data_IF_017037304680
#
_entry.id   IF_017037304680
#
_cell.length_a   1.000
_cell.length_b   1.000
_cell.length_c   1.000
_cell.angle_alpha   90.00
_cell.angle_beta   90.00
_cell.angle_gamma   90.00
#
_symmetry.space_group_name_H-M   'P 1'
#
loop_
_entity.id
_entity.type
_entity.pdbx_description
1 polymer ?
#
# COMPACT_ATOMS: atom_id res chain seq x y z
N UNK A 1 0.96 11.63 -11.92
CA UNK A 1 0.87 10.52 -12.74
C UNK A 1 -0.66 10.63 -13.61
N UNK A 2 -1.50 10.92 -14.59
CA UNK A 2 -2.62 10.99 -14.93
C UNK A 2 -2.60 11.03 -16.01
N UNK A 3 -4.06 11.74 -16.67
CA UNK A 3 -3.45 12.18 -18.39
C UNK A 3 -2.62 11.55 -18.85
N UNK A 4 -1.45 12.41 -18.85
CA UNK A 4 -0.25 12.50 -19.62
C UNK A 4 0.38 11.21 -19.51
N UNK A 5 0.35 10.06 -18.48
CA UNK A 5 1.30 9.15 -18.42
C UNK A 5 0.46 8.37 -18.79
N UNK A 6 -0.77 7.81 -18.67
CA UNK A 6 -1.60 7.10 -18.65
C UNK A 6 -2.74 7.00 -19.48
N UNK A 7 -3.38 7.99 -20.26
CA UNK A 7 -3.85 8.02 -21.24
C UNK A 7 -5.53 8.39 -20.98
N UNK A 8 -5.89 8.81 -19.25
CA UNK A 8 -7.21 8.63 -18.31
C UNK A 8 -7.00 9.22 -17.17
N UNK A 9 -7.93 9.82 -16.64
CA UNK A 9 -7.61 10.38 -15.13
C UNK A 9 -8.37 9.51 -14.08
N UNK A 10 -8.96 8.14 -14.33
CA UNK A 10 -9.70 7.12 -13.39
C UNK A 10 -9.63 6.07 -14.33
N UNK A 11 -9.58 4.54 -13.50
CA UNK A 11 -9.96 3.46 -14.35
C UNK A 11 -10.88 2.86 -13.05
N UNK A 12 -11.72 2.32 -12.80
CA UNK A 12 -12.53 1.27 -12.23
C UNK A 12 -11.27 0.16 -11.99
N UNK A 13 -10.15 -0.11 -12.13
CA UNK A 13 -9.57 -1.65 -12.38
C UNK A 13 -9.60 -2.39 -10.49
N UNK A 14 -9.41 -3.12 -10.50
CA UNK A 14 -9.05 -3.75 -8.89
C UNK A 14 -8.39 -3.06 -8.17
N UNK A 15 -6.74 -2.85 -8.93
CA UNK A 15 -5.84 -1.83 -7.72
C UNK A 15 -6.48 -0.65 -7.06
N UNK A 16 -6.94 0.35 -8.31
CA UNK A 16 -7.24 2.12 -7.84
C UNK A 16 -8.56 1.80 -7.22
N UNK A 17 -9.45 1.01 -7.39
CA UNK A 17 -10.74 0.31 -6.68
C UNK A 17 -10.46 -0.14 -5.04
N UNK A 18 -9.69 -1.03 -4.69
CA UNK A 18 -9.21 -1.20 -3.50
C UNK A 18 -8.85 -0.47 -2.87
N UNK A 19 -7.42 0.69 -3.11
CA UNK A 19 -7.41 1.22 -2.61
C UNK A 19 -8.33 3.11 -2.20
N UNK A 20 -9.00 3.08 -3.20
CA UNK A 20 -10.13 3.64 -3.24
C UNK A 20 -11.40 3.15 -1.74
N UNK A 21 -11.23 2.04 -1.90
CA UNK A 21 -12.35 1.50 -0.53
C UNK A 21 -11.56 1.16 0.68
N UNK A 22 -9.78 1.60 0.53
CA UNK A 22 -9.01 1.58 1.98
C UNK A 22 -9.30 3.10 2.16
N UNK A 23 -9.04 3.82 1.64
CA UNK A 23 -9.29 5.05 1.75
C UNK A 23 -10.70 5.65 2.70
N UNK A 24 -11.86 4.97 2.16
CA UNK A 24 -12.53 5.49 2.66
C UNK A 24 -13.20 4.34 3.99
N UNK A 25 -12.45 3.59 4.07
CA UNK A 25 -12.42 2.58 5.23
C UNK A 25 -11.66 3.29 6.45
N UNK A 26 -10.22 4.13 6.25
CA UNK A 26 -9.42 4.58 6.91
C UNK A 26 -10.00 5.82 7.56
N UNK A 27 -11.03 6.85 6.52
CA UNK A 27 -11.53 8.09 6.78
C UNK A 27 -12.99 7.65 7.63
N UNK A 28 -13.22 6.47 7.33
CA UNK A 28 -14.47 5.98 8.36
C UNK A 28 -13.96 5.32 9.97
N UNK A 29 -13.01 4.74 10.13
CA UNK A 29 -12.49 4.66 11.17
C UNK A 29 -11.91 6.40 12.11
N UNK A 30 -11.51 6.52 11.28
CA UNK A 30 -10.80 8.10 11.72
C UNK A 30 -12.39 8.98 12.47
N UNK A 31 -13.48 9.31 11.25
CA UNK A 31 -14.57 10.02 11.75
C UNK A 31 -15.22 9.14 12.54
N UNK A 32 -15.29 7.91 13.19
CA UNK A 32 -16.41 7.08 13.50
C UNK A 32 -15.89 7.24 15.15
N UNK A 33 -14.45 6.95 15.04
CA UNK A 33 -13.62 6.96 16.55
C UNK A 33 -14.16 8.33 16.83
N UNK A 34 -14.13 9.69 16.30
CA UNK A 34 -13.94 10.70 16.88
C UNK A 34 -15.90 11.03 17.24
N UNK A 35 -16.21 10.75 16.40
CA UNK A 35 -17.99 11.23 16.58
C UNK A 35 -18.69 10.38 17.61
N UNK A 36 -18.05 9.31 18.25
CA UNK A 36 -18.56 9.24 19.81
C UNK A 36 -17.59 9.24 20.96
N UNK A 37 -18.40 10.26 22.05
CA UNK A 37 -17.81 10.40 23.00
C UNK A 37 -17.22 9.16 24.18
N UNK A 38 -17.86 8.35 23.90
CA UNK A 38 -16.95 6.60 24.91
C UNK A 38 -16.61 6.04 24.12
N UNK A 39 -15.53 6.51 24.41
CA UNK A 39 -14.32 5.83 23.61
C UNK A 39 -14.29 4.13 23.91
N UNK A 40 -14.85 3.48 24.67
CA UNK A 40 -14.26 2.14 24.60
C UNK A 40 -15.59 1.57 23.68
N UNK A 41 -16.92 2.62 23.59
CA UNK A 41 -17.73 1.79 22.86
C UNK A 41 -17.34 2.50 21.08
N UNK A 42 -16.92 3.65 21.03
CA UNK A 42 -15.93 3.94 19.95
C UNK A 42 -15.27 2.85 19.72
N UNK A 43 -14.47 2.25 20.22
CA UNK A 43 -13.41 1.43 19.74
C UNK A 43 -13.55 -0.59 19.07
N UNK A 44 -15.26 -0.12 20.11
CA UNK A 44 -15.80 -2.07 19.68
C UNK A 44 -16.48 -1.63 18.45
N UNK A 45 -16.47 -0.83 17.88
CA UNK A 45 -17.57 -0.51 16.75
C UNK A 45 -16.80 -0.09 15.70
N UNK A 46 -15.37 0.56 15.44
CA UNK A 46 -14.01 0.56 14.57
C UNK A 46 -13.68 -0.69 14.22
N UNK A 47 -13.55 -1.41 15.46
CA UNK A 47 -12.77 -2.68 15.56
C UNK A 47 -13.42 -4.04 14.39
N UNK A 48 -14.83 -3.40 14.07
CA UNK A 48 -15.30 -4.50 12.93
C UNK A 48 -14.68 -3.67 11.11
N UNK A 49 -14.73 -2.57 11.48
CA UNK A 49 -14.72 -2.19 10.25
C UNK A 49 -12.88 -1.90 10.04
N UNK A 50 -12.02 -2.61 11.17
CA UNK A 50 -10.40 -2.44 10.84
C UNK A 50 -10.72 -3.85 10.69
N UNK A 51 -11.50 -4.93 10.98
CA UNK A 51 -11.24 -6.47 10.39
C UNK A 51 -11.80 -6.42 9.12
N UNK A 52 -12.88 -5.87 8.86
CA UNK A 52 -13.19 -5.52 7.08
C UNK A 52 -12.22 -5.37 6.26
N UNK A 53 -11.31 -3.74 6.90
CA UNK A 53 -10.18 -3.50 6.22
C UNK A 53 -9.22 -4.09 5.81
N UNK A 54 -8.84 -5.29 7.27
CA UNK A 54 -7.98 -6.22 7.11
C UNK A 54 -8.07 -7.32 5.80
N UNK A 55 -9.39 -7.77 5.07
CA UNK A 55 -9.33 -8.86 4.32
C UNK A 55 -9.18 -7.78 2.55
N UNK A 56 -8.96 -6.35 2.58
CA UNK A 56 -9.01 -5.34 1.58
C UNK A 56 -7.36 -5.80 1.60
N UNK A 57 -6.17 -5.81 2.23
CA UNK A 57 -5.31 -5.23 2.26
C UNK A 57 -4.51 -6.77 1.40
N UNK A 58 -5.02 -7.94 1.14
CA UNK A 58 -4.40 -8.96 0.47
C UNK A 58 -5.38 -8.39 -0.86
N UNK A 59 -6.19 -8.25 -1.15
CA UNK A 59 -6.74 -7.98 -2.16
C UNK A 59 -5.79 -6.69 -2.83
N UNK A 60 -5.33 -5.51 -2.05
CA UNK A 60 -4.78 -4.71 -2.38
C UNK A 60 -3.29 -5.42 -3.29
N UNK A 61 -2.60 -6.07 -2.50
CA UNK A 61 -1.13 -6.24 -2.53
C UNK A 61 -1.53 -7.20 -4.08
N UNK A 62 -2.26 -8.55 -4.03
CA UNK A 62 -2.42 -9.40 -4.72
C UNK A 62 -3.14 -8.68 -6.16
N UNK A 63 -3.77 -7.93 -6.08
CA UNK A 63 -4.64 -7.20 -7.33
C UNK A 63 -3.67 -6.65 -8.65
N UNK A 64 -2.00 -6.62 -8.27
CA UNK A 64 -0.85 -6.83 -9.45
C UNK A 64 -0.84 -7.63 -10.41
N UNK A 65 -1.32 -9.18 -9.34
CA UNK A 65 -0.70 -10.62 -10.22
C UNK A 65 -2.48 -10.80 -10.24
N UNK A 66 -3.18 -10.48 -9.93
CA UNK A 66 -4.42 -11.37 -10.48
C UNK A 66 -5.31 -10.87 -11.39
N UNK A 67 -4.86 -9.60 -11.51
CA UNK A 67 -5.84 -8.46 -12.59
C UNK A 67 -4.44 -7.85 -13.50
N UNK A 68 -4.31 -8.32 -14.87
CA UNK A 68 -3.54 -7.30 -15.67
C UNK A 68 -4.31 -6.47 -16.43
N UNK A 69 -4.29 -5.11 -15.58
CA UNK A 69 -4.60 -3.67 -15.83
C UNK A 69 -3.57 -2.98 -16.45
N UNK A 70 -4.00 -1.47 -16.28
CA UNK A 70 -2.93 -0.52 -16.65
C UNK A 70 -1.94 -0.17 -16.05
N UNK A 71 -1.48 -0.78 -15.10
CA UNK A 71 -0.26 -0.80 -14.37
C UNK A 71 0.40 -2.21 -14.56
N UNK A 72 1.76 -1.82 -14.84
CA UNK A 72 2.27 -2.68 -15.18
C UNK A 72 2.47 -3.64 -13.53
N UNK A 73 2.56 -4.87 -13.85
CA UNK A 73 3.07 -5.93 -12.68
C UNK A 73 4.75 -5.86 -12.15
N UNK A 74 5.04 -7.01 -11.33
CA UNK A 74 5.76 -6.61 -10.47
C UNK A 74 7.37 -6.66 -11.44
N UNK A 75 8.55 -6.19 -11.14
CA UNK A 75 9.29 -6.25 -11.54
C UNK A 75 10.84 -6.27 -11.21
N UNK A 76 10.67 -6.50 -9.44
CA UNK A 76 11.60 -7.02 -8.89
C UNK A 76 11.56 -8.16 -8.08
N UNK A 77 10.24 -8.86 -7.28
CA UNK A 77 10.08 -9.68 -6.64
C UNK A 77 9.33 -10.58 -7.19
N UNK A 78 9.90 -10.92 -8.35
CA UNK A 78 9.40 -12.15 -9.27
C UNK A 78 9.93 -13.10 -8.72
N UNK A 79 9.88 -14.89 -8.91
CA UNK A 79 10.17 -15.82 -8.92
C UNK A 79 11.49 -15.78 -9.88
N UNK A 80 11.08 -15.17 -11.35
CA UNK A 80 11.94 -15.48 -12.48
C UNK A 80 12.74 -13.96 -12.23
N UNK A 81 13.46 -14.27 -13.25
CA UNK A 81 14.43 -12.88 -13.49
C UNK A 81 13.65 -11.46 -13.73
N UNK A 82 14.60 -10.23 -12.54
CA UNK A 82 14.08 -9.20 -12.71
C UNK A 82 13.69 -8.51 -13.75
N UNK A 83 12.47 -8.08 -14.33
CA UNK A 83 12.35 -7.55 -15.52
C UNK A 83 12.91 -5.74 -15.52
N UNK A 84 13.42 -5.30 -14.23
CA UNK A 84 13.46 -4.34 -14.34
C UNK A 84 14.73 -3.73 -15.05
N UNK A 85 15.02 -2.50 -15.32
CA UNK A 85 16.39 -2.60 -16.32
C UNK A 85 17.34 -2.07 -15.75
N UNK A 86 18.86 -2.10 -15.36
CA UNK A 86 20.05 -2.34 -14.63
C UNK A 86 19.97 -0.63 -14.30
N UNK A 87 19.66 0.27 -15.50
CA UNK A 87 19.58 1.24 -14.94
C UNK A 87 18.58 1.94 -13.83
N UNK A 88 17.49 1.46 -13.64
CA UNK A 88 16.44 1.36 -12.45
C UNK A 88 17.10 0.78 -11.45
N UNK A 89 16.93 -0.81 -11.69
CA UNK A 89 17.43 -1.31 -10.46
C UNK A 89 18.77 -1.54 -9.51
N UNK A 90 19.79 -0.68 -10.38
CA UNK A 90 20.66 -0.57 -9.36
C UNK A 90 20.65 0.46 -8.43
N UNK A 91 20.26 1.62 -8.62
CA UNK A 91 20.07 2.75 -7.77
C UNK A 91 18.60 2.21 -6.87
N UNK A 92 18.32 1.55 -7.10
CA UNK A 92 16.93 1.03 -6.23
C UNK A 92 17.84 0.30 -5.17
N UNK A 93 18.30 -1.19 -5.75
CA UNK A 93 19.23 -1.95 -4.41
C UNK A 93 19.86 -0.93 -3.69
N UNK A 94 21.17 -0.29 -4.27
CA UNK A 94 21.78 0.72 -3.65
C UNK A 94 21.25 1.52 -2.45
N UNK A 95 20.41 2.31 -2.75
CA UNK A 95 19.05 2.96 -1.59
C UNK A 95 18.83 2.07 -0.72
N UNK A 96 18.03 0.99 -0.84
CA UNK A 96 17.35 -0.22 -0.49
C UNK A 96 18.34 -0.66 0.81
N UNK A 97 19.81 -0.76 0.02
CA UNK A 97 20.57 -1.41 1.61
C UNK A 97 21.36 -0.09 2.04
N UNK A 98 21.30 1.23 1.61
CA UNK A 98 22.19 1.91 2.46
C UNK A 98 20.76 2.38 3.61
N UNK A 99 19.68 2.19 3.08
CA UNK A 99 18.51 2.67 4.38
C UNK A 99 18.44 1.87 5.41
N UNK A 100 18.77 0.62 4.75
CA UNK A 100 18.49 -1.16 5.78
C UNK A 100 20.01 -0.62 7.18
N UNK A 101 21.19 -0.39 6.42
CA UNK A 101 22.23 -0.08 7.34
C UNK A 101 22.06 1.37 8.51
N UNK A 102 21.57 2.14 7.57
CA UNK A 102 21.70 3.45 8.22
C UNK A 102 20.39 2.91 9.02
N UNK A 103 19.21 2.55 9.12
CA UNK A 103 17.79 1.86 10.71
C UNK A 103 18.87 1.41 11.65
N UNK A 104 19.84 0.01 11.37
CA UNK A 104 19.76 -0.62 12.07
C UNK A 104 21.08 0.23 12.94
N UNK A 105 22.12 1.33 12.34
CA UNK A 105 22.98 2.07 13.12
C UNK A 105 22.33 2.65 14.05
N UNK A 106 20.79 3.23 13.40
CA UNK A 106 20.23 4.23 14.05
C UNK A 106 20.06 3.48 15.65
N UNK A 107 19.32 2.10 15.54
CA UNK A 107 18.85 1.56 16.59
C UNK A 107 19.89 0.96 17.54
N UNK A 108 21.23 0.62 16.96
CA UNK A 108 22.20 0.28 18.01
C UNK A 108 22.89 1.57 18.81
N UNK A 109 22.99 2.68 17.98
CA UNK A 109 22.81 3.80 18.52
C UNK A 109 22.02 4.22 19.60
N UNK A 110 20.75 3.78 19.55
CA UNK A 110 19.67 4.48 20.71
C UNK A 110 19.82 3.63 21.71
N UNK A 111 20.18 2.47 21.81
CA UNK A 111 21.05 1.69 23.08
C UNK A 111 22.06 1.86 23.69
#
# INVERSE_FOLDING_TARGET
>A
MGKPTWGTYWVWDARLTSELILLFIYLGIISLYQAIDDKRRASNIVNILIIIGLINIPIIHYSVEWWNTLHQGPTVTKLDKPSAHISMLAPLLYMFVTFQFFFILVIINKV
#
